data_IF_928719934310
#
_entry.id   IF_928719934310
#
_cell.length_a   1.000
_cell.length_b   1.000
_cell.length_c   1.000
_cell.angle_alpha   90.00
_cell.angle_beta   90.00
_cell.angle_gamma   90.00
#
_symmetry.space_group_name_H-M   'P 1'
#
loop_
_entity.id
_entity.type
_entity.pdbx_description
1 polymer ?
#
# COMPACT_ATOMS: atom_id res chain seq x y z
N UNK A 1 2.76 -0.46 -3.17
CA UNK A 1 2.52 1.12 -3.24
C UNK A 1 2.50 1.95 -4.42
N UNK A 2 1.24 2.80 -4.96
CA UNK A 2 1.07 3.03 -5.91
C UNK A 2 0.47 4.37 -5.81
N UNK A 3 0.35 5.20 -6.74
CA UNK A 3 -0.20 6.83 -6.44
C UNK A 3 -1.68 6.80 -7.13
N UNK A 4 -1.64 5.46 -7.69
CA UNK A 4 -3.53 5.56 -8.25
C UNK A 4 -3.72 3.77 -7.84
N UNK A 5 -4.95 3.68 -7.53
CA UNK A 5 -5.43 2.31 -8.21
C UNK A 5 -5.42 1.60 -9.20
N UNK A 6 -5.57 2.12 -9.92
CA UNK A 6 -5.26 1.37 -11.90
C UNK A 6 -3.79 0.97 -11.79
N UNK A 7 -3.33 1.60 -11.26
CA UNK A 7 -1.46 1.20 -11.13
C UNK A 7 -1.20 -0.08 -10.16
N UNK A 8 -2.10 -0.19 -9.57
CA UNK A 8 -1.99 -1.20 -7.95
C UNK A 8 -2.62 -2.54 -8.50
N UNK A 9 -3.43 -2.04 -9.30
CA UNK A 9 -4.57 -2.93 -9.77
C UNK A 9 -4.10 -3.87 -10.87
N UNK A 10 -3.91 -3.22 -11.85
CA UNK A 10 -2.58 -4.01 -13.05
C UNK A 10 -1.60 -4.59 -12.03
N UNK A 11 -0.84 -3.75 -11.17
CA UNK A 11 0.54 -5.01 -10.62
C UNK A 11 0.17 -6.16 -9.95
N UNK A 12 -1.36 -6.00 -9.60
CA UNK A 12 -1.81 -7.39 -8.65
C UNK A 12 -2.38 -8.37 -9.80
N UNK A 13 -2.79 -7.77 -10.68
CA UNK A 13 -3.05 -8.83 -11.81
C UNK A 13 -1.11 -9.71 -12.46
N UNK A 14 -0.38 -9.02 -12.60
CA UNK A 14 0.66 -9.76 -13.10
C UNK A 14 1.14 -10.46 -11.80
N UNK A 15 1.39 -9.93 -10.74
CA UNK A 15 1.80 -10.40 -9.40
C UNK A 15 0.84 -12.16 -9.11
N UNK A 16 -0.14 -12.65 -9.65
CA UNK A 16 -1.48 -13.29 -9.91
C UNK A 16 -0.88 -13.96 -10.72
N UNK A 17 -0.77 -13.87 -11.93
CA UNK A 17 -0.29 -14.25 -12.84
C UNK A 17 0.68 -15.19 -12.89
N UNK A 18 1.90 -14.45 -12.21
CA UNK A 18 3.56 -15.18 -11.60
C UNK A 18 2.93 -16.03 -10.64
N UNK A 19 1.45 -16.26 -9.94
CA UNK A 19 1.27 -17.24 -9.31
C UNK A 19 1.89 -16.59 -7.34
N UNK A 20 1.93 -15.53 -7.28
CA UNK A 20 2.11 -14.67 -6.16
C UNK A 20 0.65 -14.15 -5.41
N UNK A 21 1.02 -14.68 -4.26
CA UNK A 21 -0.42 -14.15 -3.41
C UNK A 21 -0.27 -12.64 -2.76
N UNK A 22 -1.37 -11.57 -2.67
CA UNK A 22 -1.07 -10.58 -2.43
C UNK A 22 -2.05 -10.53 -1.07
N UNK A 23 -1.73 -10.47 0.13
CA UNK A 23 -2.40 -11.06 1.66
C UNK A 23 -2.96 -9.47 1.80
N UNK A 24 -3.56 -9.33 2.72
CA UNK A 24 -4.79 -8.60 3.00
C UNK A 24 -3.35 -7.79 4.24
N UNK A 25 -3.15 -6.76 4.81
CA UNK A 25 -2.56 -5.88 5.63
C UNK A 25 -3.87 -6.59 7.24
N UNK A 26 -3.23 -6.15 8.12
CA UNK A 26 -3.68 -6.18 9.64
C UNK A 26 -4.70 -5.06 9.31
N UNK A 27 -5.65 -5.38 10.05
CA UNK A 27 -7.02 -3.97 10.00
C UNK A 27 -6.38 -3.04 11.28
N UNK A 28 -5.12 -3.42 12.28
CA UNK A 28 -4.47 -2.73 12.77
C UNK A 28 -3.63 -1.76 11.38
N UNK A 29 -2.80 -2.10 11.07
CA UNK A 29 -1.90 -1.62 10.27
C UNK A 29 -2.89 -0.70 8.79
N UNK A 30 -4.00 -1.46 8.27
CA UNK A 30 -4.55 -0.24 7.77
C UNK A 30 -5.26 1.06 8.33
N UNK A 31 -5.86 0.51 9.63
CA UNK A 31 -6.09 2.18 10.11
C UNK A 31 -4.63 3.17 10.83
N UNK A 32 -4.04 2.30 10.94
CA UNK A 32 -2.88 3.32 10.78
C UNK A 32 -2.28 4.11 9.53
N UNK A 33 -2.24 3.19 8.32
CA UNK A 33 -2.21 3.83 7.08
C UNK A 33 -2.93 4.67 6.98
N UNK A 34 -3.93 4.92 7.44
CA UNK A 34 -5.13 5.65 7.07
C UNK A 34 -5.34 7.13 7.83
N UNK A 35 -4.35 7.31 9.00
CA UNK A 35 -3.54 8.56 9.56
C UNK A 35 -3.30 9.56 8.55
N UNK A 36 -2.16 8.60 7.04
CA UNK A 36 -2.15 9.75 6.18
C UNK A 36 -2.96 9.86 4.67
N UNK A 37 -3.37 8.64 4.53
CA UNK A 37 -4.24 8.39 3.45
C UNK A 37 -5.86 8.44 3.37
N UNK A 38 -6.07 9.13 3.05
CA UNK A 38 -7.86 9.31 2.87
C UNK A 38 -8.35 7.93 3.34
N UNK A 39 -9.90 7.67 3.90
CA UNK A 39 -10.52 6.41 4.25
C UNK A 39 -11.11 5.93 2.78
N UNK A 40 -11.26 6.92 1.97
CA UNK A 40 -11.93 6.08 0.33
C UNK A 40 -10.47 5.93 -0.42
N UNK A 41 -9.54 5.42 0.01
CA UNK A 41 -8.07 4.78 -0.93
C UNK A 41 -8.36 3.51 -0.20
N UNK A 42 -8.01 2.86 -1.34
CA UNK A 42 -7.54 1.23 -0.79
C UNK A 42 -6.26 1.32 -0.07
N UNK A 43 -6.19 0.44 1.27
CA UNK A 43 -4.21 0.50 1.79
C UNK A 43 -4.49 -1.47 2.26
N UNK A 44 -5.75 -2.21 1.51
CA UNK A 44 -5.56 -3.54 2.20
C UNK A 44 -4.26 -4.39 1.39
N UNK A 45 -3.63 -3.69 0.48
CA UNK A 45 -2.57 -4.57 -0.91
C UNK A 45 -3.37 -4.81 -1.66
N UNK A 46 -3.08 -4.01 -2.97
CA UNK A 46 -2.41 -2.91 -2.94
C UNK A 46 -2.67 -1.93 -2.51
N UNK A 47 -1.50 -0.73 -1.98
CA UNK A 47 -2.02 0.36 -1.50
C UNK A 47 -2.02 1.46 -2.44
N UNK A 48 -2.92 2.04 -2.67
CA UNK A 48 -3.21 3.55 -2.93
C UNK A 48 -3.13 4.81 -2.17
N UNK A 49 -1.78 5.65 -2.62
CA UNK A 49 -1.65 6.66 -1.49
C UNK A 49 -2.59 8.12 -2.06
N UNK A 50 -3.06 8.08 -3.43
CA UNK A 50 -3.81 9.20 -4.03
C UNK A 50 -2.70 10.13 -4.74
N UNK A 51 -1.29 10.14 -4.72
CA UNK A 51 -0.46 10.64 -5.26
C UNK A 51 0.62 11.86 -4.49
N UNK A 52 -0.50 12.74 -3.61
CA UNK A 52 -0.33 13.86 -2.89
C UNK A 52 1.13 13.54 -1.84
N UNK A 53 0.76 12.29 -1.07
CA UNK A 53 1.81 11.55 -0.30
C UNK A 53 3.66 11.48 -0.66
N UNK A 54 3.34 11.41 -2.38
CA UNK A 54 4.71 11.24 -2.69
C UNK A 54 5.76 12.75 -2.77
N UNK A 55 4.53 13.88 -2.96
CA UNK A 55 5.26 14.87 -2.55
C UNK A 55 5.44 15.44 -1.27
N UNK A 56 5.21 14.98 0.12
CA UNK A 56 5.31 15.71 0.91
C UNK A 56 6.07 14.84 2.12
N UNK A 57 5.83 14.89 3.66
CA UNK A 57 6.67 14.42 4.54
C UNK A 57 6.04 12.54 4.73
N UNK A 58 4.39 12.74 4.52
CA UNK A 58 3.67 11.49 4.88
C UNK A 58 4.03 10.50 3.84
N UNK A 59 4.69 10.73 2.98
CA UNK A 59 5.11 9.50 1.77
C UNK A 59 6.55 8.30 2.40
N UNK A 60 7.37 9.28 3.37
CA UNK A 60 8.49 8.68 3.92
C UNK A 60 8.04 7.85 5.01
N UNK A 61 7.03 8.39 6.05
CA UNK A 61 6.02 7.85 7.00
C UNK A 61 5.28 6.38 7.02
N UNK A 62 4.78 6.73 5.52
CA UNK A 62 3.62 5.42 5.06
C UNK A 62 4.47 3.89 4.65
N UNK A 63 5.89 4.54 3.32
CA UNK A 63 6.90 3.47 3.52
C UNK A 63 7.51 3.35 4.50
N UNK A 64 8.20 3.83 5.72
CA UNK A 64 8.79 3.27 6.66
C UNK A 64 7.67 2.38 7.61
N UNK A 65 6.49 2.67 7.94
CA UNK A 65 5.45 2.25 8.48
C UNK A 65 5.18 0.83 7.67
N UNK A 66 4.74 0.46 6.33
CA UNK A 66 5.11 -0.64 5.88
C UNK A 66 6.12 -1.41 6.39
N UNK A 67 7.53 -0.83 5.51
CA UNK A 67 8.28 -1.83 5.85
C UNK A 67 8.92 -2.20 7.58
N UNK A 68 8.31 -1.42 8.53
CA UNK A 68 8.17 -1.93 9.81
C UNK A 68 7.05 -3.31 9.72
N UNK A 69 6.29 -3.29 9.09
CA UNK A 69 5.56 -4.60 9.23
C UNK A 69 6.43 -5.88 8.74
N UNK A 70 6.37 -6.60 10.03
CA UNK A 70 7.20 -8.29 9.90
C UNK A 70 6.56 -9.09 8.65
N UNK A 71 5.43 -8.76 8.47
CA UNK A 71 4.51 -9.73 7.15
C UNK A 71 5.03 -9.44 6.34
N UNK A 72 5.68 -8.52 5.82
CA UNK A 72 5.83 -7.37 5.04
C UNK A 72 7.78 -8.15 4.71
N UNK A 73 7.50 -8.87 3.42
CA UNK A 73 9.23 -9.25 2.87
C UNK A 73 9.65 -8.15 1.78
N UNK A 74 8.68 -7.72 0.69
CA UNK A 74 9.20 -6.83 -0.33
C UNK A 74 7.90 -5.74 -0.64
N UNK A 75 8.64 -4.63 -0.50
CA UNK A 75 7.77 -3.65 -0.89
C UNK A 75 7.80 -3.12 -2.64
N UNK A 76 7.03 -3.23 -2.88
CA UNK A 76 7.18 -2.33 -4.86
C UNK A 76 6.02 -1.79 -4.50
#
# INVERSE_FOLDING_TARGET
>A
YSISGGTGAHFADLATAAGLTLPALSAEKQAELHTWIPEYLNVANPIDNGGHPVGDWRGRKIIDAILADPSVGVLI
#
